data_IF_969440162225
#
_entry.id   IF_969440162225
#
_cell.length_a   1.000
_cell.length_b   1.000
_cell.length_c   1.000
_cell.angle_alpha   90.00
_cell.angle_beta   90.00
_cell.angle_gamma   90.00
#
_symmetry.space_group_name_H-M   'P 1'
#
loop_
_entity.id
_entity.type
_entity.pdbx_description
1 polymer ?
#
# COMPACT_ATOMS: atom_id res chain seq x y z
N UNK A 1 -16.59 -4.93 -12.28
CA UNK A 1 -16.78 -6.18 -11.39
C UNK A 1 -15.37 -6.16 -10.60
N UNK A 2 -14.92 -5.83 -9.92
CA UNK A 2 -13.28 -5.26 -8.84
C UNK A 2 -13.37 -5.84 -7.57
N UNK A 3 -14.83 -6.57 -7.02
CA UNK A 3 -14.89 -6.14 -5.55
C UNK A 3 -14.24 -7.68 -4.94
N UNK A 4 -14.09 -8.80 -5.92
CA UNK A 4 -13.39 -9.95 -5.46
C UNK A 4 -11.96 -10.14 -5.91
N UNK A 5 -11.17 -8.87 -6.36
CA UNK A 5 -9.87 -8.55 -5.93
C UNK A 5 -9.85 -7.77 -5.09
N UNK A 6 -10.62 -7.11 -4.52
CA UNK A 6 -10.50 -5.51 -3.77
C UNK A 6 -10.52 -7.27 -2.43
N UNK A 7 -11.45 -8.32 -2.11
CA UNK A 7 -11.52 -9.43 -1.16
C UNK A 7 -10.26 -9.77 -1.07
N UNK A 8 -10.00 -10.49 -2.14
CA UNK A 8 -8.68 -11.18 -2.35
C UNK A 8 -7.69 -10.05 -1.88
N UNK A 9 -7.61 -8.93 -1.98
CA UNK A 9 -6.09 -8.07 -1.34
C UNK A 9 -6.61 -8.04 0.39
N UNK A 10 -8.13 -7.72 0.58
CA UNK A 10 -8.52 -7.64 2.12
C UNK A 10 -8.24 -8.87 3.08
N UNK A 11 -8.12 -10.07 2.20
CA UNK A 11 -8.30 -11.62 2.94
C UNK A 11 -9.64 -11.61 3.33
N UNK A 12 -10.85 -11.25 2.38
CA UNK A 12 -12.06 -11.49 2.57
C UNK A 12 -12.60 -12.80 1.72
N UNK A 13 -13.43 -13.29 2.30
CA UNK A 13 -14.08 -14.84 0.98
C UNK A 13 -15.36 -14.25 0.36
N UNK A 14 -16.29 -12.88 1.06
CA UNK A 14 -17.11 -13.05 0.06
C UNK A 14 -17.64 -11.07 0.54
N UNK A 15 -18.23 -10.46 -0.29
CA UNK A 15 -18.77 -9.21 -0.03
C UNK A 15 -19.61 -9.05 1.12
N UNK A 16 -20.72 -9.81 1.78
CA UNK A 16 -21.70 -9.15 2.90
C UNK A 16 -20.42 -9.63 4.09
N UNK A 17 -19.59 -9.59 3.95
CA UNK A 17 -18.32 -10.11 5.29
C UNK A 17 -17.08 -9.16 5.13
N UNK A 18 -16.96 -7.62 3.93
CA UNK A 18 -15.99 -7.34 3.47
C UNK A 18 -15.40 -6.47 5.07
N UNK A 19 -14.72 -7.46 5.34
CA UNK A 19 -13.70 -6.50 6.56
C UNK A 19 -12.46 -6.89 6.19
N UNK A 20 -11.54 -5.86 6.29
CA UNK A 20 -9.64 -5.83 6.02
C UNK A 20 -9.01 -7.20 7.40
N UNK A 21 -9.10 -8.64 6.64
CA UNK A 21 -8.42 -9.05 7.68
C UNK A 21 -7.03 -9.06 7.85
N UNK A 22 -6.39 -9.00 9.48
CA UNK A 22 -4.99 -8.29 9.62
C UNK A 22 -3.74 -9.62 8.86
N UNK A 23 -4.26 -10.82 8.75
CA UNK A 23 -3.15 -11.58 8.06
C UNK A 23 -3.16 -10.84 6.47
N UNK A 24 -4.21 -9.95 5.84
CA UNK A 24 -4.09 -9.45 4.54
C UNK A 24 -2.63 -8.46 3.93
N UNK A 25 -2.54 -8.58 2.47
CA UNK A 25 -1.58 -7.19 2.02
C UNK A 25 -2.06 -6.22 2.31
N UNK A 26 -3.36 -5.68 2.65
CA UNK A 26 -3.48 -4.93 2.82
C UNK A 26 -3.27 -3.98 4.09
N UNK A 27 -3.49 -5.02 5.03
CA UNK A 27 -3.85 -4.57 6.43
C UNK A 27 -2.21 -4.63 7.16
N UNK A 28 -1.48 -5.38 6.50
CA UNK A 28 -0.13 -5.43 6.57
C UNK A 28 1.17 -4.20 6.24
N UNK A 29 0.38 -3.79 4.48
CA UNK A 29 0.83 -2.72 3.94
C UNK A 29 0.11 -1.11 4.98
N UNK A 30 -0.52 -1.09 5.21
CA UNK A 30 -1.37 0.08 5.79
C UNK A 30 -0.41 -0.03 7.32
N UNK A 31 -0.28 -1.60 7.73
CA UNK A 31 0.28 -1.28 9.43
C UNK A 31 1.80 -0.71 9.06
N UNK A 32 2.52 -1.43 8.06
CA UNK A 32 3.78 -0.35 7.48
C UNK A 32 3.73 0.98 7.46
N UNK A 33 2.23 1.34 6.94
CA UNK A 33 2.16 2.82 6.94
C UNK A 33 1.77 3.72 8.45
N UNK A 34 1.75 3.00 8.92
CA UNK A 34 1.02 3.49 10.68
C UNK A 34 2.21 4.00 11.49
N UNK A 35 3.43 2.99 10.88
CA UNK A 35 4.75 3.34 11.93
C UNK A 35 5.03 4.68 11.95
N UNK A 36 4.78 5.67 10.97
CA UNK A 36 4.90 7.18 10.61
C UNK A 36 3.61 7.62 12.15
N UNK A 37 4.47 8.15 12.92
CA UNK A 37 3.48 8.81 13.99
C UNK A 37 3.51 10.27 14.33
N UNK A 38 4.34 10.57 13.37
CA UNK A 38 4.57 12.31 13.65
C UNK A 38 3.84 13.56 11.85
N UNK A 39 3.62 12.73 10.81
CA UNK A 39 3.30 13.09 9.56
C UNK A 39 4.59 13.90 9.44
N UNK A 40 3.99 14.68 8.06
CA UNK A 40 5.38 15.48 7.16
C UNK A 40 5.22 16.98 7.92
N UNK A 41 4.32 17.52 8.45
CA UNK A 41 4.95 19.02 9.59
C UNK A 41 5.89 18.87 10.49
N UNK A 42 5.56 17.62 11.42
CA UNK A 42 6.41 17.37 12.52
C UNK A 42 8.02 16.68 12.04
N UNK A 43 7.82 15.87 10.88
CA UNK A 43 9.09 15.49 10.12
C UNK A 43 9.88 16.14 9.97
N UNK A 44 9.34 17.15 8.92
CA UNK A 44 10.23 18.51 8.40
C UNK A 44 10.88 19.51 9.51
N UNK A 45 9.64 19.49 10.82
CA UNK A 45 10.67 20.82 11.66
C UNK A 45 12.11 19.65 12.63
N UNK A 46 11.67 18.44 12.70
CA UNK A 46 12.44 17.64 13.37
C UNK A 46 13.87 17.32 12.69
N UNK A 47 13.44 16.90 11.21
CA UNK A 47 14.81 17.03 10.39
C UNK A 47 15.14 18.48 10.31
N UNK A 48 15.22 19.66 10.01
CA UNK A 48 15.18 20.78 10.08
C UNK A 48 16.45 21.15 10.97
N UNK A 49 16.04 20.68 12.46
CA UNK A 49 17.14 20.45 13.94
C UNK A 49 17.72 19.93 14.17
N UNK A 50 17.79 18.57 13.19
CA UNK A 50 19.03 17.73 13.25
C UNK A 50 20.17 17.92 13.21
N UNK A 51 21.10 17.62 13.85
CA UNK A 51 22.73 18.24 13.38
C UNK A 51 23.14 18.11 11.99
N UNK A 52 24.02 18.32 11.22
CA UNK A 52 23.79 18.15 10.20
C UNK A 52 24.58 16.99 9.70
N UNK A 53 25.68 16.41 10.44
CA UNK A 53 26.16 14.99 10.38
C UNK A 53 25.25 13.93 10.37
N UNK A 54 23.90 14.00 11.46
CA UNK A 54 22.88 13.44 11.11
C UNK A 54 21.47 13.28 9.68
N UNK A 55 21.39 14.46 9.29
CA UNK A 55 21.16 14.33 8.18
C UNK A 55 21.75 14.54 7.04
N UNK A 56 23.21 14.59 6.88
CA UNK A 56 24.09 13.51 5.96
C UNK A 56 24.10 11.79 6.21
N UNK A 57 23.96 11.34 7.37
CA UNK A 57 23.91 10.01 7.33
C UNK A 57 22.94 9.52 6.94
N UNK A 58 21.59 10.36 7.67
CA UNK A 58 19.95 10.19 6.90
C UNK A 58 20.13 10.01 5.23
N UNK A 59 21.24 11.07 4.62
CA UNK A 59 21.15 11.03 3.47
C UNK A 59 21.85 9.45 2.47
N UNK A 60 22.64 9.00 3.22
CA UNK A 60 23.03 7.74 2.91
C UNK A 60 22.48 6.46 2.73
N UNK A 61 22.38 5.89 1.70
CA UNK A 61 21.01 5.06 1.49
C UNK A 61 21.83 3.76 1.51
N UNK A 62 23.08 3.79 2.01
CA UNK A 62 23.75 2.59 2.15
C UNK A 62 23.82 2.30 3.62
N UNK A 63 23.68 3.32 4.54
CA UNK A 63 23.49 3.02 5.81
C UNK A 63 21.93 2.11 6.36
N UNK A 64 21.79 1.38 6.98
CA UNK A 64 20.40 0.75 6.93
C UNK A 64 20.30 1.22 8.57
N UNK A 65 19.14 1.19 8.72
CA UNK A 65 18.80 2.20 10.04
C UNK A 65 18.71 1.09 11.18
N UNK A 66 19.22 1.11 12.60
CA UNK A 66 19.29 0.14 13.26
C UNK A 66 18.36 -0.93 13.86
N UNK A 67 18.34 -1.98 14.04
CA UNK A 67 17.22 -2.74 14.35
C UNK A 67 16.12 -2.36 15.10
N UNK A 68 16.45 -1.59 16.27
CA UNK A 68 15.58 -0.72 17.29
C UNK A 68 14.67 0.49 17.09
N UNK A 69 14.99 1.01 15.66
CA UNK A 69 14.68 2.17 15.29
C UNK A 69 12.80 2.45 15.27
N UNK A 70 12.02 1.32 14.65
CA UNK A 70 10.59 0.80 14.83
C UNK A 70 10.26 1.26 16.25
N UNK A 71 10.78 0.59 17.26
CA UNK A 71 10.52 1.02 18.70
C UNK A 71 11.22 2.48 19.35
N UNK A 72 12.37 2.95 18.64
CA UNK A 72 13.01 4.37 19.06
C UNK A 72 12.41 5.70 19.14
N UNK A 73 12.23 6.26 20.21
CA UNK A 73 11.33 7.58 19.83
C UNK A 73 12.66 9.03 19.73
N UNK A 74 13.67 8.28 19.20
CA UNK A 74 14.86 9.69 19.00
C UNK A 74 14.35 10.20 18.08
N UNK A 75 14.62 11.51 17.76
CA UNK A 75 13.93 12.36 16.83
C UNK A 75 14.58 11.96 15.33
N UNK A 76 15.75 10.98 15.13
CA UNK A 76 16.53 10.48 14.29
C UNK A 76 15.50 9.05 13.71
N UNK A 77 15.50 8.13 14.65
CA UNK A 77 14.28 7.50 14.59
C UNK A 77 12.63 7.49 14.29
N UNK A 78 12.57 8.87 14.65
CA UNK A 78 10.95 9.73 14.15
C UNK A 78 11.08 9.70 12.76
N UNK A 79 12.01 10.63 12.20
CA UNK A 79 12.27 10.71 10.81
C UNK A 79 12.71 9.42 9.59
N UNK A 80 13.25 8.53 10.52
CA UNK A 80 13.78 7.15 9.51
C UNK A 80 12.20 6.83 9.43
N UNK A 81 11.31 5.98 10.46
CA UNK A 81 9.58 6.07 10.36
C UNK A 81 9.21 6.55 9.58
N UNK A 82 9.37 7.97 9.40
CA UNK A 82 8.52 8.41 8.32
C UNK A 82 8.84 8.16 7.39
N UNK A 83 10.42 8.26 7.13
CA UNK A 83 10.89 8.11 5.31
C UNK A 83 10.00 6.39 4.82
N UNK A 84 10.35 5.33 5.78
CA UNK A 84 9.81 3.65 5.74
C UNK A 84 8.54 4.00 5.46
N UNK A 85 7.81 4.69 6.17
CA UNK A 85 6.01 4.91 6.02
C UNK A 85 6.16 5.44 4.68
N UNK A 86 6.56 6.61 4.18
CA UNK A 86 6.49 7.12 3.12
C UNK A 86 6.80 6.09 1.95
N UNK A 87 8.16 5.24 1.63
CA UNK A 87 8.00 4.50 0.66
C UNK A 87 6.65 3.39 1.09
N UNK A 88 6.28 2.92 1.97
CA UNK A 88 5.04 2.10 2.29
C UNK A 88 3.78 2.81 1.60
N UNK A 89 3.84 4.17 1.46
CA UNK A 89 2.53 5.08 0.75
C UNK A 89 2.63 5.13 -0.43
N UNK A 90 4.38 5.13 -1.19
CA UNK A 90 4.52 5.22 -2.61
C UNK A 90 4.42 4.10 -3.47
N UNK A 91 4.35 2.56 -2.78
CA UNK A 91 5.12 1.46 -3.71
C UNK A 91 3.87 1.18 -4.00
N UNK A 92 4.11 0.26 -5.39
CA UNK A 92 2.83 -0.46 -6.23
C UNK A 92 2.40 -2.09 -5.48
N UNK A 93 1.23 -2.40 -5.89
CA UNK A 93 0.63 -3.93 -5.67
C UNK A 93 0.50 -4.08 -6.89
N UNK A 94 1.54 -5.07 -6.87
CA UNK A 94 1.67 -6.20 -8.37
C UNK A 94 0.74 -7.15 -8.35
N UNK A 95 -0.35 -7.36 -8.67
CA UNK A 95 -1.64 -8.84 -9.21
C UNK A 95 -1.28 -9.75 -9.98
N UNK A 96 -0.86 -10.88 -9.83
CA UNK A 96 -0.53 -11.74 -11.11
C UNK A 96 -2.01 -12.59 -10.63
N UNK A 97 -2.75 -13.13 -11.48
CA UNK A 97 -4.25 -13.44 -11.92
C UNK A 97 -3.72 -14.56 -12.72
N UNK A 98 -3.78 -16.11 -12.47
CA UNK A 98 -3.23 -17.06 -13.61
C UNK A 98 -4.79 -18.06 -13.30
N UNK A 99 -5.63 -18.02 -14.68
CA UNK A 99 -6.74 -19.47 -14.57
C UNK A 99 -6.24 -20.75 -14.30
N UNK A 100 -6.77 -21.38 -13.40
CA UNK A 100 -7.02 -22.52 -13.26
C UNK A 100 -8.63 -23.15 -13.16
N UNK A 101 -8.23 -24.81 -13.58
CA UNK A 101 -9.51 -25.39 -14.20
C UNK A 101 -9.93 -26.00 -12.59
N UNK A 102 -11.15 -26.48 -12.53
CA UNK A 102 -11.10 -27.16 -11.53
C UNK A 102 -10.57 -28.69 -11.08
N UNK A 103 -10.08 -28.68 -11.85
CA UNK A 103 -9.31 -30.00 -11.42
C UNK A 103 -8.08 -29.93 -11.07
N UNK A 104 -7.57 -28.79 -11.18
CA UNK A 104 -6.24 -28.10 -10.22
C UNK A 104 -7.04 -27.68 -8.85
N UNK A 105 -7.62 -27.59 -8.84
CA UNK A 105 -8.04 -27.07 -7.04
C UNK A 105 -8.00 -28.33 -5.97
N UNK A 106 -7.61 -29.37 -6.36
CA UNK A 106 -7.94 -30.52 -5.32
C UNK A 106 -6.44 -30.85 -5.27
N UNK A 107 -5.42 -30.31 -5.78
CA UNK A 107 -3.52 -30.90 -5.79
C UNK A 107 -2.96 -29.41 -5.40
N UNK A 108 -3.28 -28.43 -5.18
CA UNK A 108 -2.55 -27.73 -4.77
C UNK A 108 -2.76 -27.16 -3.03
N UNK A 109 -2.10 -28.10 -2.39
CA UNK A 109 -1.57 -27.71 -1.11
C UNK A 109 -1.30 -25.94 -1.25
N UNK A 110 -2.41 -25.12 -0.70
CA UNK A 110 -2.11 -23.38 -0.94
C UNK A 110 -0.97 -22.61 -0.42
N UNK A 111 0.26 -22.79 -0.73
CA UNK A 111 1.42 -22.13 -0.23
C UNK A 111 0.69 -20.69 0.54
N UNK A 112 0.93 -20.82 1.22
CA UNK A 112 0.50 -19.34 2.10
C UNK A 112 0.41 -18.10 1.54
N UNK A 113 1.03 -18.10 0.27
CA UNK A 113 0.58 -16.53 -0.45
C UNK A 113 0.08 -16.94 -1.41
N UNK A 114 -0.73 -17.91 -2.18
CA UNK A 114 -1.65 -18.03 -2.90
C UNK A 114 -3.16 -17.67 -2.52
N UNK A 115 -4.10 -16.92 -3.42
CA UNK A 115 -5.21 -16.84 -2.50
C UNK A 115 -6.09 -17.57 -4.24
N UNK A 116 -7.19 -18.27 -4.18
CA UNK A 116 -8.23 -18.25 -4.93
C UNK A 116 -8.79 -17.36 -5.12
N UNK A 117 -9.36 -16.72 -6.54
CA UNK A 117 -10.02 -15.81 -6.92
C UNK A 117 -11.40 -16.25 -7.87
N UNK A 118 -12.47 -16.29 -7.79
CA UNK A 118 -13.67 -16.44 -8.06
C UNK A 118 -14.21 -16.01 -8.87
N UNK A 119 -14.61 -15.83 -10.27
CA UNK A 119 -15.21 -15.30 -10.91
C UNK A 119 -16.40 -15.49 -11.49
N UNK A 120 -17.69 -14.83 -10.95
CA UNK A 120 -19.38 -15.64 -10.99
C UNK A 120 -19.39 -14.18 -12.94
N UNK A 121 -19.08 -13.52 -12.93
CA UNK A 121 -19.08 -13.04 -14.30
C UNK A 121 -18.18 -12.27 -14.84
N UNK A 122 -17.92 -13.09 -16.15
CA UNK A 122 -16.49 -12.28 -17.16
C UNK A 122 -16.77 -11.88 -18.23
N UNK A 123 -16.33 -10.54 -18.00
CA UNK A 123 -16.44 -9.76 -19.50
C UNK A 123 -15.47 -10.79 -20.37
N UNK A 124 -15.86 -11.52 -21.74
CA UNK A 124 -15.22 -12.11 -22.45
C UNK A 124 -14.39 -10.52 -22.90
N UNK A 125 -12.80 -10.86 -23.31
CA UNK A 125 -12.76 -10.22 -24.21
C UNK A 125 -13.28 -10.38 -26.02
N UNK A 126 -13.28 -9.59 -26.90
CA UNK A 126 -14.29 -9.63 -28.05
C UNK A 126 -14.23 -10.84 -29.16
N UNK A 127 -13.12 -11.54 -28.75
CA UNK A 127 -12.42 -12.61 -29.20
C UNK A 127 -12.89 -13.99 -29.09
N UNK A 128 -13.54 -14.32 -27.28
CA UNK A 128 -13.67 -15.82 -26.83
C UNK A 128 -15.49 -15.79 -27.15
N UNK A 129 -15.78 -15.63 -28.41
CA UNK A 129 -17.17 -16.03 -29.21
C UNK A 129 -17.61 -17.81 -28.39
N UNK A 130 -17.54 -18.37 -27.86
CA UNK A 130 -18.26 -19.59 -27.80
C UNK A 130 -18.80 -20.20 -26.37
N UNK A 131 -20.03 -20.21 -25.84
CA UNK A 131 -20.26 -20.87 -24.94
C UNK A 131 -19.88 -21.62 -23.63
N UNK A 132 -20.26 -20.77 -22.53
CA UNK A 132 -20.92 -21.76 -21.26
C UNK A 132 -21.53 -20.44 -20.47
N UNK A 133 -22.68 -19.73 -20.81
CA UNK A 133 -24.06 -19.38 -19.41
C UNK A 133 -23.84 -20.01 -18.44
N UNK A 134 -22.86 -19.73 -17.63
CA UNK A 134 -22.94 -20.54 -16.31
C UNK A 134 -21.38 -21.34 -15.99
N UNK A 135 -20.61 -21.23 -16.53
CA UNK A 135 -18.86 -21.41 -16.01
C UNK A 135 -18.34 -20.23 -14.93
N UNK A 136 -18.03 -20.75 -13.37
CA UNK A 136 -17.31 -19.79 -12.78
C UNK A 136 -15.94 -20.15 -13.21
N UNK A 137 -15.25 -18.88 -13.65
CA UNK A 137 -14.12 -19.14 -13.53
C UNK A 137 -13.19 -18.80 -12.31
N UNK A 138 -12.46 -19.88 -11.74
CA UNK A 138 -11.23 -19.78 -10.77
C UNK A 138 -9.64 -19.28 -11.16
N UNK A 139 -9.08 -18.51 -10.59
CA UNK A 139 -7.50 -17.64 -10.52
C UNK A 139 -7.56 -18.16 -9.58
N UNK A 140 -6.11 -18.22 -9.37
CA UNK A 140 -5.14 -18.49 -8.64
C UNK A 140 -4.22 -16.78 -8.43
N UNK A 141 -4.52 -16.46 -7.21
CA UNK A 141 -3.96 -14.83 -7.32
C UNK A 141 -2.81 -14.60 -6.13
N UNK A 142 -1.76 -14.50 -6.90
CA UNK A 142 -0.29 -13.86 -6.30
C UNK A 142 -0.41 -12.49 -5.93
N UNK A 143 0.18 -11.88 -5.04
CA UNK A 143 0.18 -10.22 -4.76
C UNK A 143 1.71 -10.10 -4.40
N UNK A 144 2.29 -9.15 -4.93
CA UNK A 144 3.41 -8.76 -4.58
C UNK A 144 3.71 -7.02 -4.53
N UNK A 145 4.28 -6.57 -3.40
CA UNK A 145 4.53 -5.53 -3.58
C UNK A 145 5.99 -4.84 -3.73
N UNK A 146 5.91 -4.32 -4.87
CA UNK A 146 6.70 -3.28 -5.72
C UNK A 146 6.99 -1.85 -4.83
N UNK A 147 8.30 -1.27 -5.81
CA UNK A 147 8.93 -0.08 -5.80
C UNK A 147 9.03 0.29 -4.21
N UNK A 148 9.55 -0.70 -3.95
CA UNK A 148 10.19 -0.46 -1.96
C UNK A 148 11.50 0.40 -1.91
N UNK A 149 11.93 1.34 -2.67
CA UNK A 149 12.98 2.01 -2.47
C UNK A 149 12.93 3.31 -1.34
N UNK A 150 13.84 2.84 -0.94
CA UNK A 150 13.59 4.14 0.79
C UNK A 150 13.71 5.63 -0.01
N UNK A 151 12.53 6.18 0.55
CA UNK A 151 12.75 7.78 0.37
C UNK A 151 13.67 8.34 0.77
N UNK A 152 14.88 9.17 0.08
CA UNK A 152 15.37 9.97 0.44
C UNK A 152 14.79 11.36 1.36
N UNK A 153 15.78 12.23 2.29
CA UNK A 153 15.22 12.73 3.28
C UNK A 153 14.25 14.26 2.39
N UNK A 154 15.61 14.54 0.87
CA UNK A 154 14.68 15.46 0.00
C UNK A 154 13.37 15.58 -0.07
N UNK A 155 12.71 14.42 0.00
CA UNK A 155 10.71 14.20 -0.05
C UNK A 155 10.11 14.95 1.07
N UNK A 156 10.73 14.75 2.51
CA UNK A 156 10.48 15.57 3.41
C UNK A 156 10.08 17.56 3.17
N UNK A 157 11.71 17.94 2.54
CA UNK A 157 11.65 19.19 2.29
C UNK A 157 10.33 19.29 0.96
N UNK A 158 10.51 18.37 0.10
CA UNK A 158 9.88 19.04 -1.15
C UNK A 158 8.19 18.45 -0.75
N UNK A 159 7.70 17.58 0.62
CA UNK A 159 6.60 16.76 1.15
C UNK A 159 6.15 18.20 1.48
N UNK A 160 6.79 18.64 2.39
CA UNK A 160 6.63 19.58 3.61
C UNK A 160 5.63 20.66 2.81
N UNK A 161 6.85 22.10 1.68
CA UNK A 161 6.53 22.80 0.34
C UNK A 161 4.72 22.49 0.12
N UNK A 162 4.74 21.20 -0.64
CA UNK A 162 3.23 20.41 -1.31
C UNK A 162 2.56 20.67 -0.45
N UNK A 163 2.51 20.16 0.91
CA UNK A 163 2.00 20.53 1.84
C UNK A 163 1.11 21.67 2.09
N UNK A 164 2.21 22.79 2.33
CA UNK A 164 1.77 23.76 2.53
C UNK A 164 1.12 24.79 1.19
N UNK A 165 1.68 24.29 0.10
CA UNK A 165 1.19 24.90 -1.14
C UNK A 165 -0.56 24.05 -1.12
N UNK A 166 -1.03 23.09 -0.82
CA UNK A 166 -2.09 22.63 -0.91
C UNK A 166 -2.89 23.18 -0.08
N UNK A 167 -2.59 23.44 1.70
CA UNK A 167 -3.36 24.06 2.29
C UNK A 167 -4.09 25.65 1.97
N UNK A 168 -2.55 26.15 1.24
CA UNK A 168 -2.57 27.64 0.73
C UNK A 168 -3.55 27.64 -0.45
N UNK A 169 -3.36 26.42 -1.28
CA UNK A 169 -5.10 26.57 -2.51
C UNK A 169 -5.92 26.07 -1.86
N UNK A 170 -6.36 25.34 -0.76
CA UNK A 170 -7.59 24.93 -0.44
C UNK A 170 -7.93 26.25 0.30
N UNK A 171 -7.55 27.03 1.16
CA UNK A 171 -8.12 28.33 1.74
C UNK A 171 -8.64 29.13 1.00
N UNK A 172 -7.62 29.55 -0.24
CA UNK A 172 -7.70 30.39 -1.42
C UNK A 172 -8.65 29.79 -2.21
N UNK A 173 -9.22 28.69 -2.31
CA UNK A 173 -10.37 27.89 -3.39
C UNK A 173 -11.70 27.47 -2.57
N UNK A 174 -11.96 27.90 -1.66
CA UNK A 174 -12.79 27.31 -0.52
C UNK A 174 -14.07 26.05 -1.73
N UNK A 175 -14.68 26.55 -3.05
CA UNK A 175 -15.30 25.96 -3.86
C UNK A 175 -14.32 24.16 -4.17
N UNK A 176 -13.15 24.16 -4.04
CA UNK A 176 -12.40 22.74 -4.37
C UNK A 176 -12.68 21.51 -3.04
N UNK A 177 -13.63 22.27 -1.84
CA UNK A 177 -13.90 21.07 -0.75
C UNK A 177 -15.16 20.91 -1.25
N UNK A 178 -15.53 19.74 -1.66
CA UNK A 178 -17.27 19.23 -1.65
C UNK A 178 -16.80 18.33 -0.16
N UNK A 179 -17.73 18.15 0.56
CA UNK A 179 -17.78 17.47 1.99
C UNK A 179 -17.70 16.12 1.19
N UNK A 180 -16.56 15.10 1.81
CA UNK A 180 -16.41 13.71 1.86
C UNK A 180 -17.49 12.75 2.33
N UNK A 181 -18.50 13.85 3.46
CA UNK A 181 -19.83 12.78 3.89
C UNK A 181 -20.78 14.48 3.79
N UNK A 182 -21.81 13.48 3.10
CA UNK A 182 -23.11 14.48 3.01
C UNK A 182 -24.40 14.51 4.33
#
# INVERSE_FOLDING_TARGET
NYFQLCCALAGCTSEDEFELQPTSVLSRLLSGQRIDTVGIIRAYEIYSHLPASVQDELCDKTILPPKNFLQSTSEKSLVERFLVAGTMKDCSLMVSLRLISSDQLAEEDVSSCCRVVHVNKVVHPRAVKEKTKNERLSFACTVKIVDLDPKHPKNIINGYERFVAGVNLLRNSPTLRRPCIL
#
